data_IF_124911378256
#
_entry.id   IF_124911378256
#
_cell.length_a   1.000
_cell.length_b   1.000
_cell.length_c   1.000
_cell.angle_alpha   90.00
_cell.angle_beta   90.00
_cell.angle_gamma   90.00
#
_symmetry.space_group_name_H-M   'P 1'
#
loop_
_entity.id
_entity.type
_entity.pdbx_description
1 polymer ?
#
# COMPACT_ATOMS: atom_id res chain seq x y z
N UNK A 1 -9.48 -6.21 -1.90
CA UNK A 1 -10.21 -5.22 -1.99
C UNK A 1 -11.01 -4.95 -3.37
N UNK A 2 -10.73 -3.70 -3.58
CA UNK A 2 -11.55 -2.81 -5.21
C UNK A 2 -10.25 -2.70 -5.62
N UNK A 3 -9.43 -2.60 -4.98
CA UNK A 3 -8.03 -1.50 -5.39
C UNK A 3 -6.70 -2.39 -5.15
N UNK A 4 -5.92 -2.53 -5.98
CA UNK A 4 -4.81 -4.13 -5.98
C UNK A 4 -3.47 -3.23 -6.56
N UNK A 5 -3.66 -2.05 -7.20
CA UNK A 5 -2.19 -0.83 -7.50
C UNK A 5 -2.45 0.32 -6.72
N UNK A 6 -1.78 1.07 -5.66
CA UNK A 6 -1.96 2.33 -5.58
C UNK A 6 -0.44 3.15 -5.67
N UNK A 7 -1.08 4.00 -7.33
CA UNK A 7 0.33 4.93 -7.28
C UNK A 7 -0.05 6.44 -6.50
N UNK A 8 0.72 6.71 -6.12
CA UNK A 8 0.58 7.64 -4.94
C UNK A 8 1.82 8.87 -4.88
N UNK A 9 1.47 9.67 -5.98
CA UNK A 9 2.95 10.37 -5.94
C UNK A 9 2.26 12.33 -5.04
N UNK A 10 3.22 11.84 -3.69
CA UNK A 10 2.56 13.32 -2.71
C UNK A 10 4.39 13.63 -2.59
N UNK A 11 3.83 15.22 -1.98
CA UNK A 11 5.20 16.13 -2.20
C UNK A 11 6.10 15.78 -0.89
N UNK A 12 7.69 15.48 -0.78
CA UNK A 12 8.24 15.06 0.28
C UNK A 12 8.93 15.79 1.35
N UNK A 13 8.84 17.33 0.57
CA UNK A 13 9.75 18.60 0.71
C UNK A 13 8.72 19.29 1.68
N UNK A 14 7.30 19.70 1.40
CA UNK A 14 6.40 20.50 2.60
C UNK A 14 5.46 19.54 2.91
N UNK A 15 5.62 19.88 4.28
CA UNK A 15 4.85 19.08 5.16
C UNK A 15 3.48 19.58 5.05
N UNK A 16 2.41 18.91 4.56
CA UNK A 16 0.81 19.55 3.98
C UNK A 16 -0.11 19.44 5.54
N UNK A 17 -1.58 20.13 6.14
CA UNK A 17 -2.11 19.68 7.17
C UNK A 17 -2.89 18.15 6.85
N UNK A 18 -2.67 17.62 5.83
CA UNK A 18 -3.69 16.74 5.97
C UNK A 18 -2.32 15.12 5.55
N UNK A 19 -0.79 15.55 6.41
CA UNK A 19 -0.19 14.24 6.37
C UNK A 19 -0.45 13.15 7.48
N UNK A 20 -1.49 13.94 8.27
CA UNK A 20 -2.07 12.60 8.60
C UNK A 20 -2.40 11.50 7.95
N UNK A 21 -3.23 11.64 7.27
CA UNK A 21 -3.97 11.26 6.10
C UNK A 21 -3.43 10.19 4.82
N UNK A 22 -1.90 10.94 4.62
CA UNK A 22 -1.04 10.44 3.75
C UNK A 22 -0.51 9.07 4.17
N UNK A 23 -0.24 9.34 5.94
CA UNK A 23 -0.04 8.15 6.51
C UNK A 23 -1.13 6.91 6.69
N UNK A 24 -2.02 7.55 7.01
CA UNK A 24 -2.98 6.61 7.18
C UNK A 24 -3.33 5.61 5.93
N UNK A 25 -3.16 6.20 4.76
CA UNK A 25 -3.75 5.36 3.44
C UNK A 25 -2.61 4.71 2.94
N UNK A 26 -1.19 5.29 3.57
CA UNK A 26 0.03 4.49 3.37
C UNK A 26 -0.35 2.99 4.25
N UNK A 27 -0.31 3.27 5.87
CA UNK A 27 -0.43 1.70 6.44
C UNK A 27 -1.78 1.12 6.18
N UNK A 28 -3.03 1.70 5.67
CA UNK A 28 -3.68 0.83 5.21
C UNK A 28 -3.32 -0.15 3.97
N UNK A 29 -2.91 0.36 2.87
CA UNK A 29 -1.89 0.02 1.27
C UNK A 29 -0.75 -1.19 2.24
N UNK A 30 0.34 -0.84 3.19
CA UNK A 30 1.00 -1.87 3.66
C UNK A 30 0.17 -2.97 4.31
N UNK A 31 -0.41 -2.82 4.98
CA UNK A 31 -1.75 -3.82 5.67
C UNK A 31 -2.29 -5.12 5.03
N UNK A 32 -3.02 -4.61 3.66
CA UNK A 32 -3.39 -5.56 2.57
C UNK A 32 -2.58 -6.04 1.58
N UNK A 33 -1.44 -5.82 1.84
CA UNK A 33 -0.19 -6.15 0.58
C UNK A 33 -0.84 -5.78 -0.59
N UNK A 34 -0.79 -4.44 -0.71
CA UNK A 34 -1.23 -3.80 -2.07
C UNK A 34 0.04 -3.06 -2.41
N UNK A 35 0.08 -2.95 -3.53
CA UNK A 35 1.09 -2.29 -4.73
C UNK A 35 1.40 -1.74 -4.43
N UNK A 36 2.43 -0.57 -3.97
CA UNK A 36 2.37 0.91 -3.51
C UNK A 36 3.41 1.36 -4.56
N UNK A 37 3.05 2.58 -5.09
CA UNK A 37 3.79 3.50 -5.73
C UNK A 37 3.79 4.79 -5.25
N UNK A 38 4.93 5.32 -4.59
CA UNK A 38 5.08 6.77 -3.47
C UNK A 38 6.08 7.72 -4.59
N UNK A 39 6.57 6.96 -5.44
CA UNK A 39 7.70 7.98 -6.57
C UNK A 39 7.10 7.39 -8.01
N UNK A 40 7.67 8.10 -8.96
CA UNK A 40 7.67 7.53 -10.35
C UNK A 40 8.73 7.01 -10.74
N UNK A 41 9.88 6.33 -9.66
CA UNK A 41 10.68 5.47 -10.18
C UNK A 41 9.83 4.26 -9.92
N UNK A 42 9.31 3.76 -8.67
CA UNK A 42 8.38 2.58 -8.41
C UNK A 42 7.43 2.78 -9.07
N UNK A 43 6.79 3.47 -9.91
CA UNK A 43 5.91 3.50 -10.71
C UNK A 43 6.37 2.84 -11.76
N UNK A 44 7.06 3.26 -12.46
CA UNK A 44 8.02 2.96 -14.04
C UNK A 44 8.34 1.38 -13.56
N UNK A 45 8.77 0.67 -12.37
CA UNK A 45 9.36 -0.71 -12.30
C UNK A 45 7.79 -1.36 -11.82
N UNK A 46 6.74 -0.91 -11.40
CA UNK A 46 5.37 -1.72 -11.48
C UNK A 46 4.81 -1.89 -12.35
N UNK A 47 4.88 -0.66 -13.04
CA UNK A 47 4.03 -0.85 -14.21
C UNK A 47 4.72 -1.65 -15.57
N UNK A 48 6.32 -1.80 -15.86
CA UNK A 48 6.84 -2.44 -16.55
C UNK A 48 7.62 -3.92 -15.74
N UNK A 49 6.70 -4.20 -14.64
CA UNK A 49 6.74 -5.90 -14.71
C UNK A 49 6.00 -6.91 -15.52
N UNK A 50 6.96 -8.04 -15.77
CA UNK A 50 5.98 -9.05 -16.00
C UNK A 50 4.64 -9.19 -15.62
N UNK A 51 4.89 -9.06 -14.11
CA UNK A 51 3.57 -9.76 -13.22
C UNK A 51 2.29 -9.21 -13.18
N UNK A 52 2.48 -7.34 -14.19
CA UNK A 52 1.64 -6.64 -14.07
C UNK A 52 0.68 -7.38 -15.14
N UNK A 53 0.49 -8.00 -16.11
CA UNK A 53 0.23 -8.90 -17.35
C UNK A 53 -0.68 -10.03 -16.97
N UNK A 54 -0.38 -10.20 -16.05
CA UNK A 54 -1.28 -11.36 -15.56
C UNK A 54 -1.94 -11.40 -13.89
N UNK A 55 -2.64 -12.19 -13.72
CA UNK A 55 -3.39 -12.32 -12.42
C UNK A 55 -1.72 -12.61 -11.23
N UNK A 56 -2.03 -11.45 -10.35
CA UNK A 56 -1.04 -11.86 -9.21
C UNK A 56 -1.48 -12.24 -8.06
N UNK A 57 -1.28 -13.36 -7.70
CA UNK A 57 -2.34 -13.89 -5.81
C UNK A 57 -1.32 -12.89 -4.71
N UNK A 58 -1.58 -11.90 -3.94
CA UNK A 58 -1.23 -11.62 -3.06
C UNK A 58 -0.91 -12.58 -1.74
N UNK A 59 0.13 -12.14 -1.13
CA UNK A 59 0.29 -13.39 -0.06
C UNK A 59 -0.62 -11.96 1.50
N UNK A 60 -1.87 -12.20 2.03
CA UNK A 60 -2.32 -11.72 2.55
C UNK A 60 -2.03 -12.14 4.16
N UNK A 61 -1.31 -11.01 4.75
CA UNK A 61 -0.80 -11.34 6.29
C UNK A 61 -2.17 -11.74 7.08
N UNK A 62 -2.00 -13.10 8.21
CA UNK A 62 -3.24 -13.55 8.77
C UNK A 62 -3.14 -12.67 10.30
N UNK A 63 -4.33 -11.73 10.28
CA UNK A 63 -4.46 -11.23 11.08
C UNK A 63 -5.46 -11.54 12.50
N UNK A 64 -5.28 -13.06 12.39
CA UNK A 64 -6.58 -13.98 12.91
C UNK A 64 -6.04 -13.83 14.33
N UNK A 65 -4.30 -13.84 14.67
CA UNK A 65 -3.89 -13.85 15.82
C UNK A 65 -3.96 -12.55 16.59
N UNK A 66 -3.89 -11.53 15.80
CA UNK A 66 -4.46 -9.96 16.23
C UNK A 66 -5.43 -9.86 16.75
N UNK A 67 -6.86 -10.28 16.01
CA UNK A 67 -7.93 -10.01 16.49
C UNK A 67 -8.20 -10.76 17.61
N UNK A 68 -7.66 -11.93 18.03
CA UNK A 68 -8.26 -12.92 19.04
C UNK A 68 -6.87 -12.67 20.36
N UNK A 69 -6.22 -11.68 20.01
CA UNK A 69 -5.68 -10.88 21.52
C UNK A 69 -6.73 -10.55 22.59
N UNK A 70 -6.34 -11.22 23.58
CA UNK A 70 -6.91 -10.71 25.10
C UNK A 70 -6.86 -9.42 24.80
N UNK A 71 -7.39 -8.54 25.09
CA UNK A 71 -7.79 -6.56 25.37
C UNK A 71 -7.55 -6.79 26.87
N UNK A 72 -5.97 -6.48 27.69
CA UNK A 72 -5.78 -6.44 28.52
C UNK A 72 -6.51 -4.84 29.23
#
# INVERSE_FOLDING_TARGET
GKIDILIFFWDPMEAQPHDSDVKALLRLGVAWNILLACDRATADFIVTSPLMQGEYETMLPDYSTYLKRRLK
#
